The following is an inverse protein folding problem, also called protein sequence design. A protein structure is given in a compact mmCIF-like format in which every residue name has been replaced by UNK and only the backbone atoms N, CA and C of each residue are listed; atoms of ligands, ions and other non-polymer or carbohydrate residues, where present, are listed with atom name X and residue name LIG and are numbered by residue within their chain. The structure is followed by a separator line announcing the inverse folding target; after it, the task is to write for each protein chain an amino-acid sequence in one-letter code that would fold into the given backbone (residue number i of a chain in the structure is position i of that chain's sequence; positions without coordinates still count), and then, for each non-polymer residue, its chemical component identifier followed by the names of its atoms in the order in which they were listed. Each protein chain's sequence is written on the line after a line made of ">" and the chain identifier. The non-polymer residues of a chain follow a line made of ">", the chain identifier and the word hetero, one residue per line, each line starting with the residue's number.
data_IF_822975782306
#
_entry.id   IF_822975782306
#
_cell.length_a   1.000
_cell.length_b   1.000
_cell.length_c   1.000
_cell.angle_alpha   90.00
_cell.angle_beta   90.00
_cell.angle_gamma   90.00
#
_symmetry.space_group_name_H-M   'P 1'
#
loop_
_entity.id
_entity.type
_entity.pdbx_description
1 polymer ?
#
# COMPACT_ATOMS: atom_id res chain seq x y z
N UNK A 1 -84.71 109.86 84.63
CA UNK A 1 -84.10 108.63 84.04
C UNK A 1 -84.25 108.35 82.87
N UNK A 2 -83.12 108.46 82.22
CA UNK A 2 -81.33 107.99 82.45
C UNK A 2 -81.46 106.77 82.93
N UNK A 3 -81.21 105.65 81.22
CA UNK A 3 -80.55 104.75 81.85
C UNK A 3 -80.87 103.11 80.81
N UNK A 4 -82.36 103.26 80.25
CA UNK A 4 -82.86 102.04 79.14
C UNK A 4 -82.37 102.35 77.60
N UNK A 5 -82.33 103.80 77.55
CA UNK A 5 -81.60 103.75 76.15
C UNK A 5 -80.41 104.04 75.65
N UNK A 6 -79.59 103.94 76.28
CA UNK A 6 -77.73 103.64 76.60
C UNK A 6 -77.43 102.00 76.39
N UNK A 7 -78.30 101.02 77.09
CA UNK A 7 -78.37 99.68 77.41
C UNK A 7 -78.62 98.88 76.40
N UNK A 8 -79.25 99.64 75.27
CA UNK A 8 -79.82 98.77 74.35
C UNK A 8 -79.05 98.82 73.13
N UNK A 9 -78.37 100.42 73.01
CA UNK A 9 -77.50 100.73 71.70
C UNK A 9 -76.25 99.96 72.22
N UNK A 10 -75.83 99.87 73.60
CA UNK A 10 -74.72 99.20 73.93
C UNK A 10 -74.95 97.62 73.48
N UNK A 11 -75.74 96.82 74.09
CA UNK A 11 -76.36 95.36 73.94
C UNK A 11 -76.57 95.36 72.30
N UNK A 12 -76.96 95.88 71.32
CA UNK A 12 -77.21 95.42 69.99
C UNK A 12 -75.24 96.16 69.63
N UNK A 13 -75.20 96.70 69.87
CA UNK A 13 -73.42 97.18 69.71
C UNK A 13 -72.91 95.89 70.11
N UNK A 14 -72.77 95.36 71.01
CA UNK A 14 -72.33 94.09 71.84
C UNK A 14 -72.07 92.64 71.27
N UNK A 15 -73.90 92.70 70.44
CA UNK A 15 -74.32 91.24 69.97
C UNK A 15 -73.82 91.90 68.26
N UNK A 16 -73.88 92.75 67.60
CA UNK A 16 -72.87 93.22 66.41
C UNK A 16 -71.57 93.20 66.60
N UNK A 17 -70.83 93.00 67.42
CA UNK A 17 -69.62 92.94 68.02
C UNK A 17 -69.24 91.34 68.01
N UNK A 18 -70.38 91.14 68.78
CA UNK A 18 -70.13 89.42 69.11
C UNK A 18 -70.32 88.60 67.77
N UNK A 19 -71.44 88.90 66.40
CA UNK A 19 -71.51 88.32 65.63
C UNK A 19 -70.41 88.71 64.90
N UNK A 20 -70.21 89.96 64.23
CA UNK A 20 -68.69 90.44 63.90
C UNK A 20 -67.68 89.42 63.77
N UNK A 21 -67.13 89.68 64.97
CA UNK A 21 -66.43 88.92 66.09
C UNK A 21 -66.68 87.07 65.71
N UNK A 22 -67.33 86.35 66.18
CA UNK A 22 -67.72 85.35 65.84
C UNK A 22 -67.95 84.86 64.05
N UNK A 23 -68.39 85.40 63.16
CA UNK A 23 -68.42 85.55 61.81
C UNK A 23 -66.72 85.51 61.47
N UNK A 24 -66.21 86.69 61.49
CA UNK A 24 -64.75 86.75 61.55
C UNK A 24 -63.93 85.50 61.96
N UNK A 25 -64.16 85.36 63.13
CA UNK A 25 -63.19 83.86 63.97
C UNK A 25 -63.88 82.46 62.82
N UNK A 26 -64.95 82.49 62.94
CA UNK A 26 -65.60 81.29 61.67
C UNK A 26 -64.69 81.64 60.31
N UNK A 27 -64.67 82.79 59.84
CA UNK A 27 -64.26 82.82 58.08
C UNK A 27 -62.42 82.45 58.23
N UNK A 28 -61.97 83.18 59.53
CA UNK A 28 -60.27 82.68 60.06
C UNK A 28 -60.44 81.17 59.66
N UNK A 29 -61.01 80.84 60.93
CA UNK A 29 -60.75 78.93 61.06
C UNK A 29 -61.33 78.29 59.74
N UNK A 30 -62.01 78.64 59.29
CA UNK A 30 -62.25 78.20 57.68
C UNK A 30 -61.57 78.28 56.94
N UNK A 31 -60.70 79.76 56.68
CA UNK A 31 -59.87 79.82 56.03
C UNK A 31 -58.69 79.07 56.11
N UNK A 32 -58.11 78.52 57.02
CA UNK A 32 -56.57 77.91 57.75
C UNK A 32 -57.42 76.52 57.34
N UNK A 33 -58.20 76.05 57.68
CA UNK A 33 -58.83 75.05 57.34
C UNK A 33 -59.25 74.31 55.86
N UNK A 34 -59.74 75.60 54.79
CA UNK A 34 -59.21 75.50 53.32
C UNK A 34 -58.11 76.03 52.50
N UNK A 35 -57.26 76.33 53.61
CA UNK A 35 -55.75 76.36 53.24
C UNK A 35 -55.23 75.07 53.30
N UNK A 36 -55.21 74.10 54.64
CA UNK A 36 -55.06 72.91 54.91
C UNK A 36 -55.21 71.47 53.86
N UNK A 37 -56.62 72.14 53.54
CA UNK A 37 -57.50 70.97 52.58
C UNK A 37 -56.44 71.45 51.01
N UNK A 38 -56.23 72.47 50.97
CA UNK A 38 -56.07 72.79 49.56
C UNK A 38 -54.19 73.01 49.55
N UNK A 39 -53.57 72.73 50.51
CA UNK A 39 -52.49 71.94 50.73
C UNK A 39 -51.98 70.37 50.83
N UNK A 40 -53.41 70.04 51.22
CA UNK A 40 -53.47 68.37 51.49
C UNK A 40 -53.92 68.03 49.93
N UNK A 41 -54.44 68.67 49.14
CA UNK A 41 -54.79 68.65 47.77
C UNK A 41 -53.96 69.01 46.79
N UNK A 42 -53.47 69.52 46.94
CA UNK A 42 -52.05 69.60 46.02
C UNK A 42 -51.05 69.00 46.14
N UNK A 43 -50.53 68.34 47.63
CA UNK A 43 -50.31 67.53 47.94
C UNK A 43 -50.53 65.97 47.23
N UNK A 44 -51.77 65.44 47.30
CA UNK A 44 -52.09 64.61 46.99
C UNK A 44 -51.84 64.23 45.11
N UNK A 45 -52.40 65.54 44.72
CA UNK A 45 -52.29 65.70 43.40
C UNK A 45 -50.77 65.09 43.04
N UNK A 46 -49.39 65.99 43.58
CA UNK A 46 -48.54 65.84 43.25
C UNK A 46 -48.23 64.21 43.30
N UNK A 47 -48.37 63.74 44.32
CA UNK A 47 -48.24 62.40 44.49
C UNK A 47 -48.84 61.43 43.39
N UNK A 48 -50.63 61.94 42.99
CA UNK A 48 -50.62 61.00 42.43
C UNK A 48 -49.71 61.24 40.72
N UNK A 49 -49.53 62.33 40.49
CA UNK A 49 -48.70 62.72 39.53
C UNK A 49 -47.36 61.78 39.31
N UNK A 50 -46.57 61.63 40.29
CA UNK A 50 -45.13 60.80 40.63
C UNK A 50 -45.43 59.16 40.53
N UNK A 51 -47.04 59.41 40.95
CA UNK A 51 -47.24 57.80 40.68
C UNK A 51 -47.81 57.29 39.70
N UNK A 52 -48.34 58.35 38.63
CA UNK A 52 -47.95 57.90 37.01
C UNK A 52 -47.32 57.70 36.44
N UNK A 53 -46.21 59.03 36.78
CA UNK A 53 -44.98 58.75 36.03
C UNK A 53 -44.15 57.42 36.81
N UNK A 54 -43.92 56.79 37.38
CA UNK A 54 -43.68 55.74 38.55
C UNK A 54 -44.44 54.59 37.25
N UNK A 55 -45.60 54.73 37.39
CA UNK A 55 -46.62 53.34 36.78
C UNK A 55 -45.65 53.45 35.28
N UNK A 56 -45.94 54.98 34.55
CA UNK A 56 -45.51 54.69 33.01
C UNK A 56 -44.26 54.09 32.92
N UNK A 57 -43.14 54.43 33.77
CA UNK A 57 -41.40 53.95 33.69
C UNK A 57 -41.66 52.38 33.85
N UNK A 58 -42.39 52.02 35.06
CA UNK A 58 -42.30 50.86 35.15
C UNK A 58 -43.21 49.64 34.09
N UNK A 59 -43.82 49.93 33.38
CA UNK A 59 -44.93 49.90 32.59
C UNK A 59 -43.77 49.61 31.33
N UNK A 60 -42.75 50.58 30.89
CA UNK A 60 -41.73 50.52 29.99
C UNK A 60 -40.59 49.55 30.04
N UNK A 61 -40.54 49.48 31.30
CA UNK A 61 -39.38 48.90 32.14
C UNK A 61 -39.51 47.18 31.66
N UNK A 62 -40.95 46.26 32.16
CA UNK A 62 -41.50 45.71 31.93
C UNK A 62 -41.47 45.38 30.55
N UNK A 63 -41.91 45.94 29.33
CA UNK A 63 -41.83 45.87 27.52
C UNK A 63 -40.46 45.62 27.70
N UNK A 64 -39.92 46.65 28.08
CA UNK A 64 -38.00 45.77 27.38
C UNK A 64 -37.84 44.83 27.82
N UNK A 65 -38.23 44.55 29.25
CA UNK A 65 -37.58 43.49 29.97
C UNK A 65 -38.72 42.16 29.15
N UNK A 66 -39.42 42.23 28.56
CA UNK A 66 -40.45 40.87 27.95
C UNK A 66 -40.17 41.05 26.84
N UNK A 67 -39.14 42.25 25.72
CA UNK A 67 -38.91 41.95 24.69
C UNK A 67 -37.27 41.42 24.46
N UNK A 68 -36.81 41.23 25.79
CA UNK A 68 -35.08 41.38 26.16
C UNK A 68 -35.37 39.49 26.48
N UNK A 69 -36.83 39.17 26.72
CA UNK A 69 -36.70 37.65 27.44
C UNK A 69 -36.98 37.22 25.75
N UNK A 70 -37.71 37.55 25.33
CA UNK A 70 -38.63 36.45 23.62
C UNK A 70 -37.18 36.81 22.82
N UNK A 71 -35.84 37.84 22.84
CA UNK A 71 -35.10 37.80 22.20
C UNK A 71 -33.70 36.59 22.35
N UNK A 72 -33.86 36.39 23.79
CA UNK A 72 -32.94 35.39 24.68
C UNK A 72 -33.51 34.37 24.49
N UNK A 73 -34.80 33.76 24.60
CA UNK A 73 -35.49 32.77 23.86
C UNK A 73 -35.17 31.81 22.50
N UNK A 74 -35.54 33.30 21.75
CA UNK A 74 -35.45 32.64 20.26
C UNK A 74 -33.64 32.56 19.92
N UNK A 75 -33.16 33.47 20.68
CA UNK A 75 -31.28 32.81 20.83
C UNK A 75 -30.92 31.66 21.08
N UNK A 76 -31.55 31.59 22.73
CA UNK A 76 -31.75 29.99 23.12
C UNK A 76 -32.25 28.74 22.38
N UNK A 77 -32.95 29.39 21.51
CA UNK A 77 -33.49 28.29 20.73
C UNK A 77 -32.56 27.74 19.53
N UNK A 78 -31.85 28.69 18.68
CA UNK A 78 -31.28 28.33 17.55
C UNK A 78 -29.95 28.35 18.30
N UNK A 79 -29.48 28.41 19.37
CA UNK A 79 -28.30 27.70 19.90
C UNK A 79 -28.21 26.46 19.95
N UNK A 80 -29.41 25.63 20.53
CA UNK A 80 -30.13 24.72 20.71
C UNK A 80 -29.50 23.76 19.46
N UNK A 81 -30.16 24.26 18.61
CA UNK A 81 -30.32 23.73 16.99
C UNK A 81 -28.77 23.70 16.53
N UNK A 82 -28.53 24.80 16.67
CA UNK A 82 -27.14 24.76 16.06
C UNK A 82 -25.70 23.68 16.78
N UNK A 83 -25.71 23.54 18.63
CA UNK A 83 -25.54 22.30 19.17
C UNK A 83 -26.06 21.11 18.90
N UNK A 84 -27.37 20.89 18.63
CA UNK A 84 -27.46 19.48 17.96
C UNK A 84 -26.76 18.97 16.66
N UNK A 85 -26.98 20.37 15.48
CA UNK A 85 -26.51 20.08 14.33
C UNK A 85 -24.47 19.84 13.80
N UNK A 86 -24.23 20.42 15.55
CA UNK A 86 -22.94 20.18 15.69
C UNK A 86 -22.40 18.80 16.12
N UNK A 87 -23.26 18.55 16.90
CA UNK A 87 -23.25 16.99 17.56
C UNK A 87 -23.30 16.13 16.27
N UNK A 88 -24.53 15.94 15.50
CA UNK A 88 -24.53 14.59 14.41
C UNK A 88 -23.60 14.72 13.89
N UNK A 89 -22.80 16.05 12.95
CA UNK A 89 -21.67 16.30 12.16
C UNK A 89 -20.73 15.62 12.85
N UNK A 90 -19.99 15.96 13.93
CA UNK A 90 -19.54 15.09 15.12
C UNK A 90 -19.39 13.59 14.75
N UNK A 91 -19.99 13.11 15.03
CA UNK A 91 -20.64 12.04 15.09
C UNK A 91 -20.36 11.21 13.80
N UNK A 92 -20.64 11.57 12.89
CA UNK A 92 -20.61 11.58 11.23
C UNK A 92 -18.98 11.72 11.10
N UNK A 93 -18.42 12.25 11.35
CA UNK A 93 -17.05 12.64 11.05
C UNK A 93 -15.94 11.71 12.01
N UNK A 94 -16.48 11.46 13.11
CA UNK A 94 -15.90 10.22 13.79
C UNK A 94 -16.18 9.10 13.45
N UNK A 95 -17.30 8.49 12.81
CA UNK A 95 -17.57 7.56 11.96
C UNK A 95 -16.43 7.16 10.55
N UNK A 96 -16.43 8.39 9.49
CA UNK A 96 -15.76 8.95 8.44
C UNK A 96 -14.24 8.49 8.83
N UNK A 97 -13.79 8.56 10.09
CA UNK A 97 -12.26 8.78 10.62
C UNK A 97 -12.17 7.16 10.72
N UNK A 98 -13.16 6.65 11.24
CA UNK A 98 -12.81 4.93 11.86
C UNK A 98 -12.78 4.45 10.73
N UNK A 99 -13.44 4.05 9.56
CA UNK A 99 -13.94 3.89 8.35
C UNK A 99 -12.03 3.87 7.95
N UNK A 100 -12.25 5.71 7.69
CA UNK A 100 -10.86 5.71 6.90
C UNK A 100 -9.26 5.03 7.54
N UNK A 101 -9.01 5.37 8.95
CA UNK A 101 -8.27 4.51 9.51
C UNK A 101 -8.43 2.93 9.66
N UNK A 102 -9.66 2.04 9.25
CA UNK A 102 -9.44 1.11 8.98
C UNK A 102 -9.27 0.10 7.61
N UNK A 103 -9.44 1.18 6.71
CA UNK A 103 -8.78 1.38 4.97
C UNK A 103 -7.62 1.22 4.82
N UNK A 104 -6.82 2.80 5.98
CA UNK A 104 -5.78 2.39 5.82
C UNK A 104 -4.50 1.38 6.72
N UNK A 105 -5.15 0.41 7.70
CA UNK A 105 -4.65 -0.12 8.08
C UNK A 105 -4.63 -1.23 6.83
N UNK A 106 -5.77 -2.30 6.42
CA UNK A 106 -5.84 -3.00 5.57
C UNK A 106 -5.02 -2.56 4.36
N UNK A 107 -4.70 -1.68 3.54
CA UNK A 107 -3.83 -1.15 2.49
C UNK A 107 -2.49 -1.26 2.75
N UNK A 108 -2.24 -1.17 4.58
CA UNK A 108 -0.71 -1.00 4.65
C UNK A 108 -0.37 -2.62 4.75
N UNK A 109 -1.34 -3.52 5.29
CA UNK A 109 -1.57 -5.29 5.33
C UNK A 109 -1.06 -5.32 3.71
N UNK A 110 -1.85 -5.20 3.31
CA UNK A 110 -1.92 -5.30 1.39
C UNK A 110 -0.60 -4.87 0.85
N UNK A 111 0.04 -4.17 1.13
CA UNK A 111 1.29 -3.19 0.76
C UNK A 111 2.64 -3.81 0.85
N UNK A 112 2.12 -4.41 2.41
CA UNK A 112 3.37 -5.38 3.13
C UNK A 112 3.11 -6.82 2.25
N UNK A 113 2.43 -7.33 2.17
CA UNK A 113 2.36 -9.06 1.69
C UNK A 113 2.72 -8.74 0.40
N UNK A 114 2.52 -7.46 -0.72
CA UNK A 114 2.93 -7.61 -1.97
C UNK A 114 4.29 -7.46 -2.05
N UNK A 115 5.33 -6.02 -1.07
CA UNK A 115 6.62 -6.04 -1.18
C UNK A 115 7.00 -7.31 -0.96
N UNK A 116 6.33 -8.30 0.32
CA UNK A 116 7.37 -10.03 0.51
C UNK A 116 6.99 -10.75 -0.98
N UNK A 117 5.86 -10.44 -1.39
CA UNK A 117 5.98 -11.35 -2.63
C UNK A 117 6.58 -10.86 -3.78
N UNK A 118 7.32 -9.84 -3.88
CA UNK A 118 8.13 -9.04 -4.76
C UNK A 118 9.65 -9.38 -4.47
N UNK A 119 10.03 -9.38 -3.24
CA UNK A 119 11.92 -10.01 -2.98
C UNK A 119 11.50 -12.01 -3.31
N UNK A 120 10.28 -12.65 -3.12
CA UNK A 120 10.15 -13.78 -3.80
C UNK A 120 10.46 -14.11 -4.56
N UNK A 121 9.68 -13.24 -5.24
CA UNK A 121 9.75 -13.51 -6.94
C UNK A 121 11.80 -12.94 -7.63
N UNK A 122 11.37 -11.99 -6.81
CA UNK A 122 13.19 -11.36 -7.44
C UNK A 122 14.38 -12.56 -7.08
N UNK A 123 13.86 -13.49 -5.98
CA UNK A 123 14.79 -15.05 -5.87
C UNK A 123 15.00 -16.06 -6.59
N UNK A 124 13.21 -15.54 -7.01
CA UNK A 124 13.17 -16.77 -8.00
C UNK A 124 13.88 -16.90 -9.27
N UNK A 125 13.98 -15.22 -9.54
CA UNK A 125 14.16 -14.77 -10.81
C UNK A 125 15.95 -15.02 -10.99
N UNK A 126 16.51 -14.95 -10.04
CA UNK A 126 18.51 -15.28 -10.08
C UNK A 126 18.26 -16.60 -9.65
N UNK A 127 17.50 -17.34 -8.85
CA UNK A 127 17.99 -18.82 -9.34
C UNK A 127 17.63 -19.38 -10.52
N UNK A 128 16.47 -18.88 -11.48
CA UNK A 128 16.49 -19.12 -12.79
C UNK A 128 17.64 -18.74 -13.85
N UNK A 129 17.78 -17.88 -13.53
CA UNK A 129 19.07 -16.88 -14.30
C UNK A 129 20.02 -18.07 -14.24
N UNK A 130 20.67 -17.93 -13.04
CA UNK A 130 22.06 -18.69 -12.49
C UNK A 130 21.30 -20.67 -12.88
N UNK A 131 20.84 -21.17 -12.85
CA UNK A 131 20.37 -22.43 -13.81
C UNK A 131 20.50 -22.29 -15.12
N UNK A 132 20.10 -21.25 -15.69
CA UNK A 132 19.95 -21.03 -17.52
C UNK A 132 21.54 -21.19 -17.98
N UNK A 133 22.17 -20.35 -17.38
CA UNK A 133 23.57 -20.37 -16.87
C UNK A 133 24.36 -21.43 -17.23
N UNK A 134 24.24 -22.28 -15.94
CA UNK A 134 24.62 -23.25 -16.09
C UNK A 134 24.19 -24.71 -16.97
N UNK A 135 23.01 -24.27 -17.41
CA UNK A 135 22.40 -25.36 -18.75
C UNK A 135 23.41 -24.73 -19.78
N UNK A 136 23.72 -23.38 -20.02
CA UNK A 136 23.69 -22.60 -21.41
C UNK A 136 25.62 -23.66 -21.18
N UNK A 137 26.32 -23.46 -20.40
CA UNK A 137 27.09 -24.01 -19.96
C UNK A 137 27.44 -25.51 -20.41
N UNK A 138 26.53 -26.65 -20.06
CA UNK A 138 26.43 -27.59 -20.08
C UNK A 138 26.34 -28.47 -21.33
N UNK A 139 25.46 -27.49 -22.35
CA UNK A 139 25.36 -27.89 -23.37
C UNK A 139 26.05 -27.54 -24.60
N UNK A 140 27.36 -25.89 -24.16
CA UNK A 140 28.44 -25.64 -25.15
C UNK A 140 29.44 -27.37 -24.22
N UNK A 141 29.59 -27.88 -23.01
CA UNK A 141 30.35 -28.43 -22.95
C UNK A 141 30.27 -30.04 -23.58
N UNK A 142 28.77 -30.38 -23.72
CA UNK A 142 27.96 -31.41 -24.49
C UNK A 142 28.17 -31.65 -26.42
N UNK A 143 27.89 -30.37 -26.63
CA UNK A 143 28.72 -30.13 -28.04
C UNK A 143 29.83 -30.19 -28.31
N UNK A 144 30.78 -29.54 -27.63
CA UNK A 144 32.29 -29.89 -27.54
C UNK A 144 32.76 -31.67 -27.53
N UNK A 145 32.06 -32.22 -26.39
CA UNK A 145 32.56 -33.56 -26.68
C UNK A 145 31.78 -34.35 -27.79
N UNK A 146 30.61 -33.95 -28.33
CA UNK A 146 29.85 -34.62 -29.45
C UNK A 146 30.92 -34.19 -30.76
N UNK A 147 31.77 -33.45 -31.17
CA UNK A 147 32.11 -32.51 -32.31
C UNK A 147 33.73 -34.23 -31.98
N UNK A 148 34.32 -33.77 -30.73
CA UNK A 148 35.42 -34.80 -30.21
C UNK A 148 35.42 -36.18 -30.70
N UNK A 149 34.26 -36.67 -30.01
CA UNK A 149 33.94 -37.80 -30.07
C UNK A 149 33.64 -38.47 -32.10
N UNK A 150 32.95 -37.49 -32.35
CA UNK A 150 32.86 -37.68 -34.14
C UNK A 150 34.42 -38.06 -34.73
N UNK A 151 35.62 -37.00 -34.51
CA UNK A 151 36.69 -37.04 -34.60
C UNK A 151 37.11 -38.34 -34.66
N UNK A 152 37.38 -38.41 -33.11
CA UNK A 152 38.04 -40.10 -32.86
C UNK A 152 37.12 -41.27 -33.60
N UNK A 153 35.79 -41.15 -33.93
CA UNK A 153 34.88 -41.91 -34.93
C UNK A 153 35.54 -42.13 -36.12
N UNK A 154 35.89 -40.90 -36.75
CA UNK A 154 36.31 -40.66 -38.33
C UNK A 154 38.07 -41.38 -37.83
N UNK A 155 38.50 -41.00 -37.38
CA UNK A 155 39.81 -41.76 -36.92
C UNK A 155 40.07 -42.88 -36.69
N UNK A 156 39.66 -43.90 -35.93
CA UNK A 156 39.52 -44.96 -35.96
C UNK A 156 38.72 -45.59 -36.89
N UNK A 157 37.95 -45.40 -38.02
CA UNK A 157 37.46 -45.49 -39.50
C UNK A 157 38.25 -45.65 -40.31
N UNK A 158 39.50 -44.87 -40.50
CA UNK A 158 40.16 -44.64 -41.05
C UNK A 158 41.65 -45.80 -40.71
N UNK A 159 41.44 -45.69 -39.48
CA UNK A 159 42.55 -46.90 -38.83
C UNK A 159 41.93 -48.29 -39.47
N UNK A 160 41.09 -48.49 -39.15
CA UNK A 160 40.14 -49.81 -39.70
C UNK A 160 40.06 -50.11 -40.80
N UNK A 161 39.93 -48.78 -42.00
CA UNK A 161 40.34 -49.17 -43.88
C UNK A 161 41.79 -49.40 -43.48
N UNK A 162 42.62 -48.89 -43.63
CA UNK A 162 44.38 -49.00 -43.61
C UNK A 162 44.56 -50.42 -43.23
N UNK A 163 44.69 -50.77 -42.08
CA UNK A 163 44.29 -52.12 -41.71
C UNK A 163 43.90 -53.27 -42.65
N UNK A 164 42.59 -52.70 -42.95
CA UNK A 164 42.00 -53.79 -44.17
C UNK A 164 42.94 -53.61 -45.47
N UNK A 165 43.40 -52.77 -45.91
CA UNK A 165 44.29 -52.71 -46.62
C UNK A 165 45.58 -53.42 -46.26
N UNK A 166 46.39 -53.78 -45.78
CA UNK A 166 47.35 -53.81 -45.08
C UNK A 166 47.15 -55.60 -45.02
N UNK A 167 45.87 -56.21 -44.98
CA UNK A 167 45.64 -57.48 -44.31
C UNK A 167 44.96 -58.29 -45.90
N UNK A 168 44.67 -57.50 -46.72
CA UNK A 168 44.65 -57.70 -48.59
C UNK A 168 45.93 -58.14 -48.69
N UNK A 169 47.24 -56.94 -48.70
CA UNK A 169 48.33 -57.30 -49.30
C UNK A 169 49.00 -58.28 -48.56
N UNK A 170 49.07 -58.36 -47.06
CA UNK A 170 49.88 -59.55 -47.07
C UNK A 170 48.80 -61.18 -47.09
N UNK A 171 47.79 -61.24 -47.66
CA UNK A 171 47.18 -62.19 -48.39
C UNK A 171 47.72 -62.16 -49.74
N UNK A 172 47.77 -61.21 -50.24
CA UNK A 172 48.41 -61.21 -51.53
C UNK A 172 49.99 -61.84 -51.90
N UNK A 173 50.91 -61.36 -50.81
CA UNK A 173 52.08 -61.88 -50.57
C UNK A 173 52.10 -63.07 -50.29
N UNK A 174 51.56 -63.80 -49.29
CA UNK A 174 50.95 -65.31 -48.98
C UNK A 174 50.94 -65.98 -50.02
N UNK A 175 49.70 -65.70 -51.03
CA UNK A 175 49.57 -66.27 -52.41
C UNK A 175 50.78 -66.16 -52.99
N UNK A 176 51.68 -65.35 -53.30
CA UNK A 176 52.62 -65.29 -54.19
C UNK A 176 53.65 -66.14 -53.62
N UNK A 177 54.27 -66.22 -52.45
CA UNK A 177 55.01 -67.13 -52.05
C UNK A 177 54.74 -68.18 -51.74
N UNK A 178 53.41 -68.43 -51.96
CA UNK A 178 52.93 -70.10 -51.63
C UNK A 178 53.34 -70.63 -53.12
N UNK A 179 52.96 -69.68 -54.35
CA UNK A 179 53.10 -70.42 -55.54
C UNK A 179 54.89 -69.93 -55.80
N UNK A 180 55.67 -69.16 -55.28
CA UNK A 180 56.98 -69.69 -55.83
C UNK A 180 57.60 -70.85 -54.91
N UNK A 181 57.27 -71.17 -53.67
CA UNK A 181 57.39 -72.35 -53.33
C UNK A 181 57.12 -73.80 -53.87
N UNK A 182 56.01 -73.57 -54.86
CA UNK A 182 55.42 -74.65 -55.36
C UNK A 182 56.65 -74.66 -56.54
N UNK A 183 56.72 -73.85 -57.46
CA UNK A 183 58.02 -73.60 -58.55
C UNK A 183 59.17 -74.24 -57.78
N UNK A 184 59.66 -73.71 -56.66
CA UNK A 184 60.56 -74.01 -56.80
C UNK A 184 60.70 -76.00 -55.60
N UNK A 185 60.10 -76.14 -55.42
CA UNK A 185 59.68 -77.98 -55.20
C UNK A 185 59.44 -78.39 -56.32
N UNK A 186 58.86 -78.06 -57.19
CA UNK A 186 58.96 -78.46 -58.77
C UNK A 186 60.35 -78.70 -59.63
N UNK A 187 60.85 -77.52 -59.27
CA UNK A 187 62.81 -77.93 -59.47
C UNK A 187 63.50 -78.46 -58.72
N UNK A 188 63.18 -78.64 -57.79
CA UNK A 188 63.84 -79.76 -56.66
C UNK A 188 63.70 -81.32 -57.30
N UNK A 189 62.63 -81.47 -57.45
CA UNK A 189 61.84 -82.52 -58.07
C UNK A 189 62.62 -83.17 -59.35
N UNK A 190 62.84 -82.01 -60.63
CA UNK A 190 63.07 -81.96 -61.99
C UNK A 190 65.10 -81.93 -61.75
N UNK A 191 65.72 -81.17 -60.54
CA UNK A 191 67.16 -81.31 -60.30
C UNK A 191 67.36 -82.85 -59.47
N UNK A 192 66.60 -83.14 -58.96
CA UNK A 192 66.14 -84.80 -58.52
C UNK A 192 66.76 -85.87 -59.48
N UNK A 193 65.73 -85.83 -60.36
CA UNK A 193 65.86 -86.98 -61.49
C UNK A 193 66.82 -86.28 -62.70
N UNK A 194 66.98 -85.22 -63.01
CA UNK A 194 68.57 -85.22 -63.36
C UNK A 194 69.75 -86.00 -63.06
N UNK A 195 69.78 -85.39 -61.80
CA UNK A 195 70.95 -86.06 -60.66
C UNK A 195 70.67 -87.95 -60.95
N UNK A 196 69.81 -88.15 -60.85
CA UNK A 196 69.82 -89.57 -60.78
C UNK A 196 70.07 -90.31 -62.08
N UNK A 197 69.37 -89.40 -63.20
CA UNK A 197 69.91 -89.74 -64.92
C UNK A 197 71.55 -89.66 -64.89
N UNK A 198 72.04 -88.81 -64.40
CA UNK A 198 73.61 -88.49 -64.63
C UNK A 198 74.51 -89.50 -63.90
N UNK A 199 73.32 -89.96 -62.72
CA UNK A 199 74.49 -90.98 -61.78
C UNK A 199 74.11 -92.53 -63.05
N UNK A 200 73.17 -92.82 -63.18
CA UNK A 200 72.94 -94.24 -64.22
C UNK A 200 73.51 -94.22 -65.13
N UNK A 201 74.03 -92.88 -66.08
CA UNK A 201 74.60 -92.45 -66.99
C UNK A 201 76.14 -92.82 -66.95
N UNK A 202 76.41 -92.15 -65.96
CA UNK A 202 77.72 -92.28 -65.30
C UNK A 202 78.49 -93.45 -65.07
N UNK A 203 76.98 -94.41 -63.96
CA UNK A 203 77.77 -95.51 -63.98
C UNK A 203 77.47 -96.63 -65.04
N UNK A 204 77.01 -96.51 -66.34
CA UNK A 204 76.76 -97.03 -67.65
C UNK A 204 78.38 -97.25 -68.00
N UNK A 205 78.78 -95.79 -68.44
CA UNK A 205 79.97 -95.24 -68.87
C UNK A 205 81.16 -96.22 -68.48
N UNK A 206 81.14 -96.04 -66.72
CA UNK A 206 81.76 -96.57 -66.01
C UNK A 206 82.44 -98.76 -66.14
N UNK A 207 81.31 -98.67 -66.53
CA UNK A 207 81.31 -100.43 -66.65
C UNK A 207 81.52 -100.67 -68.19
N UNK A 208 82.12 -99.40 -69.38
CA UNK A 208 82.17 -99.75 -70.15
C UNK A 208 83.62 -99.29 -70.93
N UNK A 209 84.62 -98.39 -69.58
CA UNK A 209 86.13 -98.67 -69.35
C UNK A 209 86.74 -99.52 -68.71
N UNK A 210 88.17 -99.91 -69.07
CA UNK A 210 88.85 -100.51 -68.86
C UNK A 210 89.61 -100.82 -67.61
N UNK A 211 89.97 -99.45 -67.46
CA UNK A 211 90.62 -98.59 -65.99
C UNK A 211 89.60 -97.41 -65.60
N UNK A 212 88.80 -97.45 -64.50
CA UNK A 212 87.78 -96.65 -64.06
C UNK A 212 88.76 -95.09 -63.79
N UNK A 213 88.24 -94.18 -63.70
CA UNK A 213 88.41 -92.98 -63.11
C UNK A 213 88.46 -93.06 -61.46
N UNK A 214 88.35 -92.41 -60.75
CA UNK A 214 88.54 -92.23 -59.18
C UNK A 214 86.71 -92.07 -59.13
N UNK A 215 86.32 -91.25 -59.85
CA UNK A 215 84.64 -91.02 -59.68
C UNK A 215 83.95 -92.09 -60.13
N UNK A 216 84.37 -93.08 -60.46
CA UNK A 216 83.89 -94.08 -60.59
C UNK A 216 84.19 -95.65 -59.58
N UNK A 217 85.09 -94.79 -58.95
CA UNK A 217 85.08 -95.98 -57.14
C UNK A 217 84.37 -95.37 -55.90
#
# INVERSE_FOLDING_TARGET
>A
MSLIGRSINVALALLICLSVAGTAGATLYYQESVEELDAENSQLRQENQRLQEDLQSTERELQQTSQRLQDLNESLSTTRSDVNQVSENLEETEGQLQSTEEELASTRSDLQAAQRRAEELQGEVQTLESRNNQLQSRVSNLETTNENLRDERDDLQNEVDDLNDEVSQLESDVTDLESQLERRNDQIQQLRRENDRLRSDLAAVCAEVENPPPECS
#
